data_IF_711095806267
#
_entry.id   IF_711095806267
#
_cell.length_a   1.000
_cell.length_b   1.000
_cell.length_c   1.000
_cell.angle_alpha   90.00
_cell.angle_beta   90.00
_cell.angle_gamma   90.00
#
_symmetry.space_group_name_H-M   'P 1'
#
loop_
_entity.id
_entity.type
_entity.pdbx_description
1 polymer ?
#
# COMPACT_ATOMS: atom_id res chain seq x y z
N UNK A 1 -21.12 -13.57 -21.22
CA UNK A 1 -19.78 -13.79 -20.84
C UNK A 1 -18.92 -12.64 -20.68
N UNK A 2 -18.84 -12.58 -19.86
CA UNK A 2 -17.62 -11.33 -19.45
C UNK A 2 -17.15 -10.91 -17.44
N UNK A 3 -17.91 -12.34 -17.22
CA UNK A 3 -17.29 -12.59 -15.73
C UNK A 3 -15.79 -13.05 -15.81
N UNK A 4 -14.65 -12.12 -16.30
CA UNK A 4 -13.33 -12.70 -15.67
C UNK A 4 -12.49 -11.32 -16.10
N UNK A 5 -13.02 -10.64 -15.56
CA UNK A 5 -12.31 -9.12 -15.32
C UNK A 5 -11.53 -9.70 -13.56
N UNK A 6 -10.21 -10.06 -13.64
CA UNK A 6 -9.52 -10.48 -12.62
C UNK A 6 -10.04 -9.45 -11.43
N UNK A 7 -10.16 -10.44 -10.64
CA UNK A 7 -10.60 -10.02 -9.12
C UNK A 7 -9.52 -10.16 -8.14
N UNK A 8 -8.53 -8.64 -8.49
CA UNK A 8 -7.81 -8.16 -7.63
C UNK A 8 -8.54 -6.84 -7.18
N UNK A 9 -9.68 -6.99 -6.59
CA UNK A 9 -10.10 -5.96 -6.19
C UNK A 9 -10.33 -6.28 -4.63
N UNK A 10 -9.76 -5.65 -3.50
CA UNK A 10 -9.61 -5.99 -2.03
C UNK A 10 -11.26 -5.87 -1.82
N UNK A 11 -12.08 -7.07 -1.69
CA UNK A 11 -13.57 -6.74 -1.93
C UNK A 11 -13.98 -5.93 -0.95
N UNK A 12 -13.32 -5.44 0.18
CA UNK A 12 -13.79 -4.47 1.06
C UNK A 12 -13.38 -2.96 0.53
N UNK A 13 -13.09 -2.48 -0.64
CA UNK A 13 -12.49 -1.16 -0.94
C UNK A 13 -13.75 -0.05 -1.26
N UNK A 14 -14.10 0.85 -0.33
CA UNK A 14 -15.32 1.39 -0.54
C UNK A 14 -15.34 2.09 -2.25
N UNK A 15 -17.11 1.97 -2.64
CA UNK A 15 -17.47 2.00 -3.60
C UNK A 15 -16.60 3.51 -4.44
N UNK A 16 -16.49 4.83 -3.21
CA UNK A 16 -16.14 5.84 -3.60
C UNK A 16 -14.73 6.06 -4.24
N UNK A 17 -13.95 4.70 -4.33
CA UNK A 17 -12.50 4.80 -4.34
C UNK A 17 -11.93 4.12 -5.65
N UNK A 18 -13.48 3.80 -6.20
CA UNK A 18 -13.21 2.84 -6.91
C UNK A 18 -12.27 3.65 -8.16
N UNK A 19 -12.94 5.13 -9.05
CA UNK A 19 -12.35 5.45 -9.89
C UNK A 19 -11.24 5.73 -10.11
N UNK A 20 -10.10 5.71 -8.75
CA UNK A 20 -8.78 5.83 -8.66
C UNK A 20 -8.12 5.04 -8.58
N UNK A 21 -8.69 3.50 -8.47
CA UNK A 21 -7.86 2.60 -7.97
C UNK A 21 -7.80 1.73 -9.66
N UNK A 22 -6.65 2.00 -9.71
CA UNK A 22 -5.77 2.35 -11.32
C UNK A 22 -4.77 1.30 -11.40
N UNK A 23 -3.54 1.23 -10.51
CA UNK A 23 -1.76 1.02 -10.10
C UNK A 23 -2.03 -0.70 -10.74
N UNK A 24 -3.01 -1.56 -10.56
CA UNK A 24 -2.83 -2.77 -10.27
C UNK A 24 -2.64 -3.05 -12.00
N UNK A 25 -3.38 -2.20 -12.94
CA UNK A 25 -3.45 -2.35 -14.36
C UNK A 25 -2.47 -1.47 -14.72
N UNK A 26 -1.86 -0.18 -14.26
CA UNK A 26 -0.85 0.85 -14.87
C UNK A 26 0.22 0.25 -14.60
N UNK A 27 0.64 -0.94 -13.36
CA UNK A 27 1.66 -0.98 -13.09
C UNK A 27 1.69 -2.24 -12.95
N UNK A 28 0.69 -3.36 -14.03
CA UNK A 28 1.08 -4.50 -13.86
C UNK A 28 2.49 -5.30 -14.37
N UNK A 29 2.95 -4.45 -15.18
CA UNK A 29 4.33 -5.28 -15.73
C UNK A 29 5.57 -4.54 -15.17
N UNK A 30 5.45 -3.32 -13.91
CA UNK A 30 6.18 -3.17 -12.89
C UNK A 30 7.65 -3.78 -12.38
N UNK A 31 8.72 -3.59 -12.19
CA UNK A 31 10.03 -4.32 -11.95
C UNK A 31 9.41 -4.57 -10.64
N UNK A 32 10.32 -5.85 -10.13
CA UNK A 32 10.22 -6.40 -8.71
C UNK A 32 8.83 -7.01 -8.09
N UNK A 33 7.75 -6.23 -8.79
CA UNK A 33 6.45 -6.71 -8.45
C UNK A 33 5.38 -6.92 -9.82
N UNK A 34 5.52 -7.93 -10.32
CA UNK A 34 4.71 -7.40 -11.53
C UNK A 34 3.31 -8.75 -11.51
N UNK A 35 2.23 -7.96 -11.94
CA UNK A 35 1.02 -8.51 -11.31
C UNK A 35 1.40 -10.69 -11.70
N UNK A 36 1.82 -11.35 -12.20
CA UNK A 36 2.05 -12.29 -12.33
C UNK A 36 2.91 -12.79 -11.14
N UNK A 37 4.03 -11.58 -10.68
CA UNK A 37 4.65 -12.43 -8.89
C UNK A 37 2.99 -12.10 -8.28
N UNK A 38 2.30 -10.99 -8.18
CA UNK A 38 1.53 -11.06 -7.38
C UNK A 38 0.33 -12.46 -6.84
N UNK A 39 0.16 -12.90 -8.69
CA UNK A 39 -0.43 -14.38 -8.59
C UNK A 39 0.09 -15.06 -7.59
N UNK A 40 1.07 -15.20 -8.17
CA UNK A 40 1.99 -16.67 -7.05
C UNK A 40 1.75 -16.25 -5.57
N UNK A 41 2.08 -15.13 -5.59
CA UNK A 41 1.67 -14.48 -3.67
C UNK A 41 0.60 -15.49 -3.51
N UNK A 42 -0.75 -14.75 -3.87
CA UNK A 42 -1.75 -15.41 -3.41
C UNK A 42 -2.35 -16.44 -3.52
N UNK A 43 -1.91 -17.59 -4.49
CA UNK A 43 -1.57 -18.84 -4.99
C UNK A 43 -1.21 -19.08 -3.63
N UNK A 44 0.02 -19.07 -3.48
CA UNK A 44 0.71 -19.74 -2.11
C UNK A 44 0.54 -19.16 -0.82
N UNK A 45 -0.32 -18.03 -0.67
CA UNK A 45 -1.09 -17.52 0.68
C UNK A 45 -2.29 -18.10 0.76
N UNK A 46 -3.21 -18.58 -0.26
CA UNK A 46 -3.99 -19.27 -0.29
C UNK A 46 -5.25 -18.34 1.07
N UNK A 47 -5.32 -17.29 1.45
CA UNK A 47 -5.87 -16.41 2.00
C UNK A 47 -7.69 -15.84 2.14
N UNK A 48 -8.24 -15.69 2.47
CA UNK A 48 -9.76 -15.20 2.17
C UNK A 48 -9.54 -14.02 1.84
N UNK A 49 -9.73 -13.71 0.43
CA UNK A 49 -9.84 -12.10 0.32
C UNK A 49 -10.66 -11.02 0.83
N UNK A 50 -11.66 -11.68 1.62
CA UNK A 50 -12.37 -10.94 2.37
C UNK A 50 -11.71 -10.78 4.07
N UNK A 51 -11.40 -11.69 4.47
CA UNK A 51 -10.83 -11.43 5.72
C UNK A 51 -9.70 -10.26 6.32
N UNK A 52 -10.31 -9.51 7.21
CA UNK A 52 -9.86 -8.61 7.63
C UNK A 52 -8.31 -8.55 7.97
N UNK A 53 -8.07 -9.21 8.33
CA UNK A 53 -6.32 -10.14 8.62
C UNK A 53 -6.23 -10.33 7.64
N UNK A 54 -6.83 -10.18 5.85
CA UNK A 54 -5.70 -9.97 4.88
C UNK A 54 -5.59 -8.73 4.33
N UNK A 55 -6.97 -8.32 4.49
CA UNK A 55 -7.08 -6.97 3.89
C UNK A 55 -7.61 -6.13 4.77
N UNK A 56 -6.77 -5.50 5.14
CA UNK A 56 -7.11 -4.14 6.25
C UNK A 56 -8.17 -3.52 6.25
N UNK A 57 -8.42 -3.52 5.45
CA UNK A 57 -9.89 -2.11 4.45
C UNK A 57 -11.26 -2.68 4.82
N UNK A 58 -11.13 -4.44 4.99
CA UNK A 58 -12.01 -4.67 5.69
C UNK A 58 -12.93 -5.25 6.93
N UNK A 59 -12.03 -4.24 7.58
CA UNK A 59 -12.05 -3.86 9.07
C UNK A 59 -13.89 -3.19 9.08
N UNK A 60 -14.44 -3.01 10.20
CA UNK A 60 -15.77 -2.19 10.35
C UNK A 60 -15.18 -0.92 10.49
N UNK A 61 -14.27 -0.61 11.50
CA UNK A 61 -13.29 0.99 11.42
C UNK A 61 -12.27 0.37 12.33
N UNK A 62 -11.49 1.63 11.81
CA UNK A 62 -10.19 1.86 11.92
C UNK A 62 -9.76 3.23 13.44
N UNK A 63 -10.80 3.81 13.62
CA UNK A 63 -10.67 4.68 14.83
C UNK A 63 -9.92 3.42 15.71
N UNK A 64 -9.34 4.22 16.44
CA UNK A 64 -8.17 4.38 17.69
C UNK A 64 -6.77 3.40 17.68
N UNK A 65 -6.71 3.25 15.88
CA UNK A 65 -5.40 2.95 15.25
C UNK A 65 -4.46 3.62 15.87
N UNK A 66 -3.33 3.71 16.01
CA UNK A 66 -1.80 4.41 16.43
C UNK A 66 -1.80 5.26 15.14
N UNK A 67 -1.24 6.63 15.53
CA UNK A 67 -0.41 7.41 14.40
C UNK A 67 -0.02 6.37 13.01
N UNK A 68 -0.10 5.86 11.94
CA UNK A 68 0.28 5.32 10.76
C UNK A 68 1.03 6.65 9.96
N UNK A 69 2.55 6.23 9.50
CA UNK A 69 3.46 6.37 8.74
C UNK A 69 3.64 5.32 7.52
N UNK A 70 3.44 6.16 6.21
CA UNK A 70 3.42 5.18 5.05
C UNK A 70 4.58 5.79 4.14
N UNK A 71 5.24 4.52 3.74
CA UNK A 71 6.37 4.79 2.23
C UNK A 71 5.33 4.55 1.31
N UNK A 72 5.16 5.12 0.11
CA UNK A 72 4.29 4.42 -1.07
C UNK A 72 5.16 4.86 -2.28
N UNK A 73 5.70 3.67 -3.40
CA UNK A 73 6.24 3.37 -4.29
C UNK A 73 5.20 3.55 -5.59
N UNK A 74 5.63 4.41 -6.33
CA UNK A 74 4.82 5.11 -7.39
C UNK A 74 4.53 4.17 -8.81
N UNK A 75 5.67 3.39 -8.88
CA UNK A 75 5.65 2.21 -9.57
C UNK A 75 5.66 1.37 -9.28
N UNK A 76 4.10 1.03 -8.46
CA UNK A 76 4.31 -0.28 -7.79
C UNK A 76 2.26 -0.42 -7.79
N UNK A 77 2.02 -1.90 -8.55
CA UNK A 77 0.64 -2.42 -8.36
C UNK A 77 -0.22 -2.47 -7.36
N UNK A 78 0.91 -2.00 -6.06
CA UNK A 78 -0.20 -1.26 -4.81
C UNK A 78 -0.27 -0.71 -3.96
N UNK A 79 0.15 1.05 -5.37
CA UNK A 79 -0.32 1.96 -4.41
C UNK A 79 -0.84 2.36 -4.65
N UNK A 80 -2.27 2.17 -4.82
CA UNK A 80 -3.30 3.03 -4.88
C UNK A 80 -3.96 2.50 -3.23
N UNK A 81 -4.22 1.17 -3.46
CA UNK A 81 -4.50 0.31 -1.72
C UNK A 81 -3.80 1.16 -0.99
N UNK A 82 -2.45 1.52 -0.81
CA UNK A 82 -1.74 2.36 0.20
C UNK A 82 -2.39 3.92 0.86
N UNK A 83 -2.93 4.55 -0.75
CA UNK A 83 -3.36 5.76 -0.78
C UNK A 83 -4.57 5.97 -0.46
N UNK A 84 -5.32 4.81 -0.56
CA UNK A 84 -6.98 4.39 -0.13
C UNK A 84 -6.91 4.41 1.15
N UNK A 85 -5.70 3.43 1.71
CA UNK A 85 -6.03 3.43 3.34
C UNK A 85 -5.66 4.42 4.10
N UNK A 86 -4.56 5.24 3.25
CA UNK A 86 -4.04 6.13 4.03
C UNK A 86 -5.94 7.32 4.77
N UNK A 87 -6.47 7.38 3.92
CA UNK A 87 -7.08 8.21 3.73
C UNK A 87 -8.43 7.66 4.21
N UNK A 88 -8.82 6.34 4.22
CA UNK A 88 -9.45 5.52 5.47
C UNK A 88 -9.04 6.14 6.63
N UNK A 89 -7.45 6.13 7.17
CA UNK A 89 -6.91 6.55 8.26
C UNK A 89 -7.40 7.73 8.76
N UNK A 90 -7.24 8.50 7.57
CA UNK A 90 -7.11 10.66 7.88
C UNK A 90 -8.73 10.55 8.30
N UNK A 91 -10.27 9.80 7.33
CA UNK A 91 -10.96 10.31 7.90
C UNK A 91 -11.45 9.60 8.82
N UNK A 92 -11.07 8.39 9.85
CA UNK A 92 -11.50 8.21 11.20
C UNK A 92 -10.48 8.42 12.02
N UNK A 93 -9.96 9.67 11.65
CA UNK A 93 -9.35 10.68 12.54
C UNK A 93 -7.75 10.37 13.51
N UNK A 94 -7.18 9.00 12.82
CA UNK A 94 -5.63 8.51 12.86
C UNK A 94 -5.50 9.51 12.36
N UNK A 95 -4.05 9.69 12.82
CA UNK A 95 -3.10 11.04 12.48
C UNK A 95 -1.79 9.97 11.10
N UNK A 96 -2.03 10.38 10.39
CA UNK A 96 -1.17 9.81 9.12
C UNK A 96 0.12 10.89 8.12
N UNK A 97 1.29 10.33 8.34
CA UNK A 97 2.21 10.72 7.51
C UNK A 97 2.64 10.03 6.31
N UNK A 98 3.07 10.65 5.18
CA UNK A 98 3.06 9.70 3.98
C UNK A 98 5.03 10.37 3.28
N UNK A 99 5.21 9.57 2.91
CA UNK A 99 6.52 9.52 2.09
C UNK A 99 6.30 8.68 0.75
N UNK A 100 6.13 9.73 -0.24
CA UNK A 100 5.72 9.23 -1.75
C UNK A 100 6.95 9.47 -2.92
N UNK A 101 7.33 7.85 -3.17
CA UNK A 101 8.08 8.08 -4.29
C UNK A 101 7.81 7.64 -5.85
N UNK A 102 7.64 8.87 -6.25
CA UNK A 102 7.15 8.43 -7.49
C UNK A 102 8.10 7.34 -8.98
N UNK A 103 7.55 6.63 -9.22
CA UNK A 103 8.48 6.25 -10.42
C UNK A 103 9.53 5.09 -9.62
N UNK A 104 9.58 4.71 -8.47
CA UNK A 104 10.41 3.63 -7.91
C UNK A 104 9.40 2.70 -7.61
N UNK A 105 9.89 1.22 -7.63
CA UNK A 105 8.91 -0.16 -8.21
C UNK A 105 9.13 -0.37 -6.35
N UNK A 106 8.31 -1.16 -6.61
CA UNK A 106 8.14 -2.44 -5.19
C UNK A 106 8.61 -2.83 -4.38
N UNK A 107 8.81 -2.46 -3.14
CA UNK A 107 10.43 -2.71 -2.49
C UNK A 107 11.85 -2.16 -3.54
N UNK A 108 12.08 -1.13 -4.13
CA UNK A 108 13.00 -1.08 -4.59
C UNK A 108 14.72 -0.71 -3.42
N UNK A 109 14.95 -0.47 -2.29
CA UNK A 109 15.50 0.01 -1.33
C UNK A 109 15.91 -1.58 -1.02
N UNK A 110 15.59 -2.29 -1.40
CA UNK A 110 16.38 -3.75 -1.08
C UNK A 110 17.30 -4.03 -2.29
N UNK A 111 17.31 -3.83 -3.74
CA UNK A 111 17.92 -3.93 -5.15
C UNK A 111 18.65 -2.63 -5.66
N UNK A 112 18.78 -1.48 -4.93
CA UNK A 112 19.39 -1.05 -4.89
C UNK A 112 19.89 -0.27 -4.02
N UNK A 113 20.66 -0.55 -3.36
CA UNK A 113 21.46 -0.19 -1.69
C UNK A 113 22.62 1.17 -2.04
N UNK A 114 22.96 1.16 -3.10
CA UNK A 114 24.13 2.74 -3.07
C UNK A 114 23.02 3.96 -3.84
N UNK A 115 21.94 3.72 -4.12
CA UNK A 115 21.21 4.35 -5.24
C UNK A 115 20.88 5.70 -4.01
N UNK A 116 20.99 6.84 -4.44
CA UNK A 116 20.44 7.70 -3.72
C UNK A 116 19.45 8.16 -3.21
N UNK A 117 18.11 7.36 -3.91
CA UNK A 117 16.95 7.34 -2.95
C UNK A 117 16.41 6.13 -2.29
N UNK A 118 17.35 5.44 -2.49
CA UNK A 118 17.53 4.06 -1.20
C UNK A 118 17.89 5.43 -0.27
N UNK A 119 19.22 5.70 0.22
CA UNK A 119 19.26 6.53 1.41
C UNK A 119 18.76 7.52 1.81
N UNK A 120 17.82 8.38 0.69
CA UNK A 120 16.80 9.13 1.09
C UNK A 120 16.06 8.58 1.75
N UNK A 121 15.02 7.04 0.85
CA UNK A 121 13.94 6.50 2.13
C UNK A 121 14.68 5.98 3.59
N UNK A 122 15.86 5.69 3.57
CA UNK A 122 16.07 5.11 4.98
C UNK A 122 16.39 6.45 5.76
N UNK A 123 16.89 7.57 5.41
CA UNK A 123 16.60 8.83 6.69
C UNK A 123 15.17 9.08 6.50
N UNK A 124 14.65 8.85 5.68
CA UNK A 124 12.77 9.17 6.05
C UNK A 124 12.48 8.07 6.76
N UNK A 125 12.99 7.14 6.93
CA UNK A 125 12.63 6.11 7.55
C UNK A 125 13.03 6.28 8.72
N UNK A 126 14.32 6.89 9.30
CA UNK A 126 14.41 7.72 10.72
C UNK A 126 13.71 8.64 11.26
N UNK A 127 13.29 9.50 10.38
CA UNK A 127 12.66 10.69 10.67
C UNK A 127 11.25 10.41 11.18
N UNK A 128 10.36 9.34 10.27
CA UNK A 128 9.70 8.81 10.55
C UNK A 128 9.45 8.47 11.77
N UNK A 129 10.11 7.44 12.07
CA UNK A 129 10.46 6.47 13.55
C UNK A 129 10.35 7.65 14.76
N UNK A 130 10.69 8.69 14.98
CA UNK A 130 10.61 10.00 15.44
C UNK A 130 9.35 10.54 15.49
N UNK A 131 9.16 10.76 14.29
CA UNK A 131 7.73 11.71 14.22
C UNK A 131 6.79 10.39 15.40
N UNK A 132 6.80 9.39 15.11
CA UNK A 132 5.67 8.13 15.32
C UNK A 132 5.86 8.23 16.90
N UNK A 133 7.12 8.37 17.65
CA UNK A 133 7.37 8.55 19.25
C UNK A 133 6.78 9.76 19.85
N UNK A 134 7.00 10.52 19.21
CA UNK A 134 6.68 12.24 19.46
C UNK A 134 5.39 11.97 19.60
N UNK A 135 4.89 11.41 18.32
CA UNK A 135 2.79 11.28 19.26
C UNK A 135 2.46 10.56 19.99
N UNK A 136 2.96 9.71 20.59
CA UNK A 136 3.11 8.66 22.23
C UNK A 136 3.15 9.47 23.33
N UNK A 137 3.74 10.94 23.18
CA UNK A 137 3.64 11.43 24.52
C UNK A 137 1.88 12.60 24.84
#
# INVERSE_FOLDING_TARGET
STENRLTYWPVCVPAKYKHIYLSREQNKDAPVLSSDMMKFFDEMYKADSKSPLVSPTCFKSHKGLPPTYFQICGLDPLRDEAIIYNDILKEEGVKTKVDFYPGLPHSFWSWWLDADFTKKYQEESLEAVKWLLEQSQ
#
